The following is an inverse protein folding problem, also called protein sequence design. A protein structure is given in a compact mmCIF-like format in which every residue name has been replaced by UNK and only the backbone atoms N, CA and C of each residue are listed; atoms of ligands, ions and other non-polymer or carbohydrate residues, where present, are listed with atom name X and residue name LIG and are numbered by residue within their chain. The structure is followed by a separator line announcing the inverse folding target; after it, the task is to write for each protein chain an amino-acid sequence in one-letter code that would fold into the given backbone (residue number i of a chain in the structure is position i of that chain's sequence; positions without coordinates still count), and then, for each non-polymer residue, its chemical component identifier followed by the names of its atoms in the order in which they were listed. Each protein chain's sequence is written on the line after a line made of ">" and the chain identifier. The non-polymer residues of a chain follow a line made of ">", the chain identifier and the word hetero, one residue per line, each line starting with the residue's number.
data_IF_327773603518
#
_entry.id   IF_327773603518
#
_cell.length_a   1.000
_cell.length_b   1.000
_cell.length_c   1.000
_cell.angle_alpha   90.00
_cell.angle_beta   90.00
_cell.angle_gamma   90.00
#
_symmetry.space_group_name_H-M   'P 1'
#
loop_
_entity.id
_entity.type
_entity.pdbx_description
1 polymer ?
#
# COMPACT_ATOMS: atom_id res chain seq x y z
N UNK A 1 -18.05 -6.54 -13.38
CA UNK A 1 -18.34 -6.04 -11.88
C UNK A 1 -18.40 -7.64 -10.94
N UNK A 2 -19.40 -8.65 -12.32
CA UNK A 2 -19.75 -10.16 -11.43
C UNK A 2 -18.52 -10.68 -11.12
N UNK A 3 -17.07 -10.66 -11.50
CA UNK A 3 -15.85 -11.32 -11.49
C UNK A 3 -15.57 -10.88 -10.05
N UNK A 4 -15.77 -9.07 -9.71
CA UNK A 4 -15.20 -8.92 -8.61
C UNK A 4 -15.77 -9.71 -7.66
N UNK A 5 -17.37 -9.49 -7.33
CA UNK A 5 -17.60 -9.89 -6.41
C UNK A 5 -17.79 -11.69 -6.26
N UNK A 6 -17.36 -11.95 -7.18
CA UNK A 6 -16.95 -13.71 -7.19
C UNK A 6 -16.16 -13.69 -6.60
N UNK A 7 -14.87 -12.95 -6.61
CA UNK A 7 -13.26 -12.62 -5.99
C UNK A 7 -13.68 -12.38 -4.36
N UNK A 8 -14.68 -11.76 -4.21
CA UNK A 8 -14.41 -11.30 -2.68
C UNK A 8 -15.70 -12.91 -1.94
N UNK A 9 -16.56 -13.28 -2.62
CA UNK A 9 -17.05 -14.34 -2.04
C UNK A 9 -16.32 -15.47 -1.85
N UNK A 10 -15.47 -15.87 -3.02
CA UNK A 10 -14.62 -16.97 -2.96
C UNK A 10 -13.07 -16.12 -0.96
N UNK A 11 -12.92 -15.53 -1.12
CA UNK A 11 -12.25 -15.29 -0.30
C UNK A 11 -12.87 -15.45 1.18
N UNK A 12 -14.31 -14.77 1.13
CA UNK A 12 -14.82 -15.13 2.29
C UNK A 12 -15.25 -16.61 2.67
N UNK A 13 -15.49 -17.47 1.56
CA UNK A 13 -15.46 -18.92 1.86
C UNK A 13 -14.15 -19.63 2.18
N UNK A 14 -13.04 -19.10 1.81
CA UNK A 14 -11.45 -19.47 2.18
C UNK A 14 -11.36 -19.33 2.94
N UNK A 15 -11.56 -18.22 3.76
CA UNK A 15 -11.50 -17.49 5.22
C UNK A 15 -12.41 -18.64 6.43
N UNK A 16 -14.00 -18.67 5.52
CA UNK A 16 -14.46 -19.45 6.59
C UNK A 16 -13.94 -21.30 6.66
N UNK A 17 -13.54 -21.99 5.91
CA UNK A 17 -12.68 -22.91 5.52
C UNK A 17 -11.65 -23.03 6.04
N UNK A 18 -10.49 -22.03 5.94
CA UNK A 18 -9.64 -21.45 7.21
C UNK A 18 -9.48 -21.57 8.66
N UNK A 19 -10.84 -21.02 9.25
CA UNK A 19 -11.13 -20.77 10.45
C UNK A 19 -11.76 -22.55 10.69
N UNK A 20 -12.32 -23.24 9.73
CA UNK A 20 -12.78 -24.30 10.45
C UNK A 20 -11.55 -25.47 10.83
N UNK A 21 -10.29 -25.44 9.76
CA UNK A 21 -9.43 -25.96 9.73
C UNK A 21 -8.57 -26.76 11.27
N UNK A 22 -8.70 -27.48 11.37
CA UNK A 22 -7.74 -28.02 12.59
C UNK A 22 -6.50 -27.79 12.28
N UNK A 23 -5.71 -28.38 11.72
CA UNK A 23 -4.56 -27.85 11.16
C UNK A 23 -3.61 -26.26 10.91
N UNK A 24 -2.91 -25.87 11.35
CA UNK A 24 -2.32 -25.17 10.65
C UNK A 24 -2.34 -24.99 9.17
N UNK A 25 -1.03 -25.59 8.96
CA UNK A 25 -0.84 -26.09 7.36
C UNK A 25 -2.32 -25.80 6.33
N UNK A 26 -3.49 -26.37 6.70
CA UNK A 26 -4.71 -26.08 5.60
C UNK A 26 -4.72 -24.47 5.95
N UNK A 27 -4.64 -23.80 6.92
CA UNK A 27 -5.04 -22.47 6.98
C UNK A 27 -3.65 -21.59 5.83
N UNK A 28 -2.80 -22.00 6.09
CA UNK A 28 -1.44 -21.20 5.17
C UNK A 28 -2.16 -21.95 3.93
N UNK A 29 -2.61 -22.87 3.75
CA UNK A 29 -2.74 -23.66 2.10
C UNK A 29 -3.58 -22.65 1.46
N UNK A 30 -5.19 -22.30 2.45
CA UNK A 30 -6.40 -21.80 1.99
C UNK A 30 -5.96 -20.46 1.30
N UNK A 31 -5.31 -19.92 2.37
CA UNK A 31 -4.42 -18.26 2.27
C UNK A 31 -3.32 -18.37 0.93
N UNK A 32 -2.66 -19.40 0.56
CA UNK A 32 -2.27 -19.38 -0.40
C UNK A 32 -3.18 -19.58 -2.03
N UNK A 33 -3.67 -19.98 -1.98
CA UNK A 33 -5.13 -20.63 -2.74
C UNK A 33 -5.70 -19.11 -3.17
N UNK A 34 -5.99 -18.85 -2.01
CA UNK A 34 -6.63 -17.43 -2.46
C UNK A 34 -5.73 -16.35 -2.85
N UNK A 35 -4.53 -15.84 -2.82
CA UNK A 35 -3.11 -15.44 -2.97
C UNK A 35 -3.91 -15.57 -4.42
N UNK A 36 -3.39 -16.72 -4.94
CA UNK A 36 -3.46 -17.47 -6.28
C UNK A 36 -3.99 -17.22 -6.95
N UNK A 37 -5.49 -17.35 -6.65
CA UNK A 37 -6.41 -16.99 -7.34
C UNK A 37 -6.82 -15.56 -7.84
N UNK A 38 -6.37 -14.51 -6.64
CA UNK A 38 -5.96 -12.97 -7.12
C UNK A 38 -5.25 -12.86 -8.18
N UNK A 39 -3.85 -13.70 -8.44
CA UNK A 39 -3.15 -13.61 -9.47
C UNK A 39 -3.58 -13.56 -10.40
N UNK A 40 -4.19 -15.16 -10.85
CA UNK A 40 -5.14 -15.66 -11.95
C UNK A 40 -5.72 -14.71 -12.36
N UNK A 41 -6.68 -14.10 -11.75
CA UNK A 41 -7.77 -13.14 -12.42
C UNK A 41 -7.46 -11.75 -12.85
N UNK A 42 -5.87 -11.24 -12.20
CA UNK A 42 -5.28 -10.31 -12.56
C UNK A 42 -4.02 -10.65 -13.94
N UNK A 43 -3.84 -12.21 -13.97
CA UNK A 43 -2.49 -11.92 -14.69
C UNK A 43 -3.54 -12.48 -16.25
N UNK A 44 -4.87 -12.60 -15.96
CA UNK A 44 -5.87 -13.26 -17.45
C UNK A 44 -6.42 -12.35 -17.62
N UNK A 45 -6.63 -11.46 -17.56
CA UNK A 45 -7.32 -10.15 -17.45
C UNK A 45 -7.16 -9.56 -18.84
N UNK A 46 -8.36 -9.41 -19.71
CA UNK A 46 -8.42 -8.37 -21.08
C UNK A 46 -7.80 -7.20 -20.85
N UNK A 47 -6.60 -6.85 -21.95
CA UNK A 47 -5.97 -5.86 -21.99
C UNK A 47 -6.78 -4.09 -22.26
N UNK A 48 -8.06 -4.71 -22.25
CA UNK A 48 -9.31 -3.31 -21.87
C UNK A 48 -9.25 -2.99 -20.82
N UNK A 49 -8.90 -3.79 -19.26
CA UNK A 49 -9.11 -3.84 -17.99
C UNK A 49 -7.88 -3.28 -17.57
N UNK A 50 -8.10 -1.57 -17.34
CA UNK A 50 -7.07 -1.02 -17.11
C UNK A 50 -6.94 0.40 -18.04
N UNK A 51 -7.02 1.47 -17.53
CA UNK A 51 -7.13 2.58 -18.66
C UNK A 51 -5.98 2.99 -19.12
N UNK A 52 -4.82 2.79 -18.24
CA UNK A 52 -3.30 2.90 -18.58
C UNK A 52 -2.75 1.75 -19.31
N UNK A 53 -3.18 0.57 -19.01
CA UNK A 53 -3.20 -0.47 -19.74
C UNK A 53 -1.99 -0.88 -21.20
N UNK A 54 -3.14 0.20 -22.36
CA UNK A 54 -2.79 0.26 -23.88
C UNK A 54 -1.72 0.85 -23.45
N UNK A 55 -0.96 1.87 -23.19
CA UNK A 55 0.04 2.35 -22.98
C UNK A 55 1.54 1.96 -22.93
N UNK A 56 1.23 1.08 -21.87
CA UNK A 56 2.43 -0.03 -20.95
C UNK A 56 2.42 -0.75 -22.03
N UNK A 57 1.13 -1.97 -22.97
CA UNK A 57 1.49 -2.48 -23.74
C UNK A 57 2.45 -1.97 -25.21
N UNK A 58 1.96 -0.97 -25.60
CA UNK A 58 2.37 -0.10 -26.63
C UNK A 58 4.49 0.34 -26.34
N UNK A 59 4.24 0.54 -25.04
CA UNK A 59 6.19 0.56 -24.87
C UNK A 59 6.52 -0.69 -24.78
N UNK A 60 5.97 -1.88 -24.15
CA UNK A 60 6.26 -3.06 -24.53
C UNK A 60 6.84 -3.33 -26.44
N UNK A 61 5.68 -3.00 -26.45
CA UNK A 61 5.65 -3.48 -28.18
C UNK A 61 6.92 -2.44 -29.13
N UNK A 62 7.17 -1.21 -28.84
CA UNK A 62 7.95 -0.72 -29.30
C UNK A 62 9.39 -0.94 -29.00
N UNK A 63 9.61 -1.31 -27.57
CA UNK A 63 11.11 -2.35 -27.06
C UNK A 63 11.12 -3.13 -27.70
N UNK A 64 10.66 -4.11 -28.29
CA UNK A 64 10.50 -5.40 -28.77
C UNK A 64 10.84 -5.78 -30.35
N UNK A 65 11.02 -4.46 -30.79
CA UNK A 65 11.70 -4.28 -32.27
C UNK A 65 12.85 -3.67 -32.29
N UNK A 66 13.62 -3.13 -31.01
CA UNK A 66 14.93 -2.32 -30.84
C UNK A 66 16.01 -3.45 -30.67
N UNK A 67 17.06 -3.30 -30.78
CA UNK A 67 18.21 -3.61 -31.05
C UNK A 67 18.70 -3.11 -29.05
N UNK A 68 19.43 -4.11 -28.09
CA UNK A 68 20.06 -3.23 -27.36
C UNK A 68 20.95 -1.64 -26.77
N UNK A 69 21.56 -2.05 -27.82
CA UNK A 69 22.15 -0.54 -28.04
C UNK A 69 21.34 0.42 -28.53
N UNK A 70 20.27 0.43 -29.77
CA UNK A 70 19.59 1.39 -29.88
C UNK A 70 18.69 1.30 -28.67
N UNK A 71 17.85 0.53 -27.61
CA UNK A 71 17.49 0.38 -26.33
C UNK A 71 17.79 0.85 -25.42
N UNK A 72 19.54 1.21 -25.25
CA UNK A 72 20.00 2.10 -24.90
C UNK A 72 19.81 3.39 -25.24
N UNK A 73 20.02 4.01 -26.16
CA UNK A 73 20.04 5.22 -27.01
C UNK A 73 18.67 5.68 -26.70
N UNK A 74 17.31 4.77 -27.03
CA UNK A 74 15.83 5.23 -27.25
C UNK A 74 15.32 5.13 -25.76
N UNK A 75 16.31 4.30 -24.71
CA UNK A 75 15.49 4.21 -23.23
C UNK A 75 15.64 5.80 -22.83
N UNK A 76 16.52 6.89 -22.94
CA UNK A 76 16.49 7.97 -23.05
C UNK A 76 15.82 8.61 -23.55
N UNK A 77 15.04 8.37 -24.54
CA UNK A 77 14.26 9.23 -25.29
C UNK A 77 12.40 8.54 -24.65
N UNK A 78 11.95 8.37 -23.92
CA UNK A 78 10.50 8.19 -23.71
C UNK A 78 10.57 8.75 -22.58
N UNK A 79 9.99 10.03 -23.02
CA UNK A 79 9.79 10.93 -21.99
C UNK A 79 8.33 10.76 -21.02
N UNK A 80 8.79 11.03 -20.02
CA UNK A 80 7.60 10.66 -18.73
C UNK A 80 7.74 8.90 -18.19
N UNK A 81 8.59 8.47 -18.45
CA UNK A 81 9.18 7.37 -17.93
C UNK A 81 10.04 7.16 -17.22
N UNK A 82 10.33 6.14 -16.15
CA UNK A 82 11.31 6.15 -15.38
C UNK A 82 12.26 4.86 -15.79
N UNK A 83 13.64 5.10 -15.87
CA UNK A 83 14.51 3.94 -16.44
C UNK A 83 14.56 2.93 -15.92
N UNK A 84 14.31 2.37 -14.79
CA UNK A 84 13.70 1.33 -14.30
C UNK A 84 12.51 0.27 -14.64
N UNK A 85 11.39 1.34 -15.10
CA UNK A 85 10.62 0.65 -15.54
C UNK A 85 10.44 0.48 -17.01
N UNK A 86 11.16 1.18 -17.68
CA UNK A 86 12.11 0.98 -19.07
C UNK A 86 12.71 -0.64 -18.80
N UNK A 87 13.36 -0.89 -18.11
CA UNK A 87 14.26 -2.04 -18.00
C UNK A 87 13.51 -3.34 -17.58
N UNK A 88 12.30 -3.42 -16.89
CA UNK A 88 11.84 -4.67 -16.54
C UNK A 88 11.04 -4.69 -18.05
N UNK A 89 10.56 -3.67 -18.32
CA UNK A 89 9.74 -3.70 -20.01
C UNK A 89 10.46 -4.31 -20.98
N UNK A 90 11.81 -4.20 -20.98
CA UNK A 90 12.25 -4.63 -21.93
C UNK A 90 13.40 -6.30 -21.59
N UNK A 91 13.11 -6.54 -20.22
CA UNK A 91 13.24 -7.88 -19.59
C UNK A 91 12.21 -8.46 -20.27
N UNK A 92 11.23 -8.16 -19.76
CA UNK A 92 9.62 -9.02 -20.07
C UNK A 92 9.37 -9.10 -21.83
N UNK A 93 10.09 -8.54 -22.57
CA UNK A 93 10.21 -8.83 -24.01
C UNK A 93 11.15 -9.67 -24.58
N UNK A 94 12.28 -9.56 -23.88
CA UNK A 94 13.13 -10.77 -24.35
C UNK A 94 13.14 -12.27 -23.74
N UNK A 95 12.05 -12.01 -22.46
CA UNK A 95 11.17 -13.13 -22.26
C UNK A 95 9.71 -13.87 -22.76
N UNK A 96 9.13 -13.08 -24.00
CA UNK A 96 7.91 -13.43 -24.14
C UNK A 96 7.61 -12.25 -24.93
N UNK A 97 5.66 -12.89 -24.86
CA UNK A 97 5.32 -11.27 -25.11
C UNK A 97 4.94 -9.79 -23.92
N UNK A 98 4.00 -9.16 -24.98
CA UNK A 98 3.39 -8.09 -23.82
C UNK A 98 2.52 -8.86 -22.73
N UNK A 99 1.90 -9.89 -23.25
CA UNK A 99 0.98 -10.51 -22.15
C UNK A 99 2.06 -10.96 -20.42
N UNK A 100 3.27 -11.44 -21.19
CA UNK A 100 4.64 -11.57 -20.42
C UNK A 100 3.95 -10.36 -19.22
N UNK A 101 4.01 -9.08 -19.52
CA UNK A 101 4.13 -8.09 -18.46
C UNK A 101 2.73 -8.00 -17.58
N UNK A 102 1.66 -8.53 -18.05
CA UNK A 102 0.76 -8.87 -17.07
C UNK A 102 0.79 -9.99 -16.26
N UNK A 103 0.82 -10.69 -16.43
CA UNK A 103 1.84 -12.26 -15.65
C UNK A 103 2.93 -11.78 -15.21
N UNK A 104 4.06 -11.22 -15.30
CA UNK A 104 4.92 -11.00 -14.15
C UNK A 104 4.81 -9.51 -13.24
N UNK A 105 4.24 -8.48 -13.41
CA UNK A 105 4.07 -7.69 -12.56
C UNK A 105 2.66 -8.27 -11.62
N UNK A 106 1.62 -8.95 -12.54
CA UNK A 106 0.79 -9.24 -11.29
C UNK A 106 1.27 -10.59 -10.31
N UNK A 107 2.29 -11.42 -10.69
CA UNK A 107 3.21 -12.51 -9.81
C UNK A 107 3.78 -11.40 -8.56
N UNK A 108 4.70 -10.75 -9.48
CA UNK A 108 5.89 -9.65 -8.31
C UNK A 108 4.33 -9.01 -7.25
N UNK A 109 3.77 -8.38 -7.86
CA UNK A 109 2.92 -7.82 -7.03
C UNK A 109 1.52 -8.42 -5.54
N UNK A 110 0.90 -9.33 -6.60
CA UNK A 110 0.08 -10.34 -5.65
C UNK A 110 1.56 -11.02 -4.59
N UNK A 111 2.40 -11.54 -4.89
CA UNK A 111 3.02 -12.29 -3.92
C UNK A 111 3.52 -11.31 -2.96
N UNK A 112 3.90 -9.97 -3.22
CA UNK A 112 4.57 -9.43 -2.05
C UNK A 112 3.38 -8.79 -1.23
N UNK A 113 2.14 -8.79 -1.61
CA UNK A 113 1.06 -8.46 -0.16
C UNK A 113 0.70 -9.30 0.16
N UNK A 114 0.94 -10.73 -0.45
CA UNK A 114 0.93 -12.30 0.31
C UNK A 114 2.25 -11.95 1.22
N UNK A 115 2.97 -12.17 0.91
CA UNK A 115 3.98 -11.81 1.90
C UNK A 115 4.12 -10.96 3.47
N UNK A 116 3.49 -9.53 2.70
CA UNK A 116 2.86 -8.48 3.64
C UNK A 116 2.29 -8.79 4.90
N UNK A 117 1.26 -9.70 4.09
CA UNK A 117 0.07 -10.00 5.07
C UNK A 117 0.51 -11.41 6.10
N UNK A 118 1.12 -12.36 5.37
CA UNK A 118 1.65 -13.40 5.99
C UNK A 118 2.53 -13.17 6.91
N UNK A 119 3.32 -12.24 6.93
CA UNK A 119 4.24 -11.71 7.97
C UNK A 119 4.31 -10.99 9.15
N UNK A 120 3.19 -10.12 8.82
CA UNK A 120 2.56 -8.55 9.40
C UNK A 120 1.41 -8.69 9.92
N UNK A 121 0.81 -9.37 9.11
CA UNK A 121 -0.34 -9.51 10.15
C UNK A 121 -1.58 -10.81 10.83
N UNK A 122 -1.95 -10.02 11.50
CA UNK A 122 -2.50 -10.98 12.42
C UNK A 122 -3.84 -11.73 12.57
N UNK A 123 -4.34 -11.20 11.34
CA UNK A 123 -5.91 -11.68 10.52
C UNK A 123 -5.69 -11.90 8.93
N UNK A 124 -4.55 -12.79 8.24
CA UNK A 124 -4.20 -12.56 6.42
C UNK A 124 -5.32 -12.74 5.95
N UNK A 125 -6.62 -12.72 5.83
CA UNK A 125 -7.67 -13.22 5.38
C UNK A 125 -8.50 -11.56 5.43
N UNK A 126 -8.40 -11.28 6.42
CA UNK A 126 -9.15 -10.06 6.78
C UNK A 126 -8.46 -8.45 5.69
N UNK A 127 -7.23 -9.01 5.74
CA UNK A 127 -5.89 -8.24 5.00
C UNK A 127 -6.27 -8.23 3.78
N UNK A 128 -6.75 -9.42 3.15
CA UNK A 128 -6.55 -9.74 1.98
C UNK A 128 -7.92 -9.18 1.50
N UNK A 129 -9.02 -8.92 2.50
CA UNK A 129 -10.49 -8.46 2.11
C UNK A 129 -9.89 -6.70 2.30
N UNK A 130 -9.31 -6.50 3.17
CA UNK A 130 -9.37 -4.44 3.13
C UNK A 130 -8.95 -4.57 1.83
N UNK A 131 -7.34 -5.38 1.65
CA UNK A 131 -6.69 -4.71 -0.01
C UNK A 131 -7.77 -4.85 -1.23
N UNK A 132 -8.91 -5.73 -1.05
CA UNK A 132 -9.75 -5.21 -2.43
C UNK A 132 -10.72 -4.31 -1.84
N UNK A 133 -11.18 -4.16 -0.60
CA UNK A 133 -11.92 -3.35 -0.34
C UNK A 133 -11.69 -1.62 -0.32
N UNK A 134 -10.27 -1.53 -0.17
CA UNK A 134 -9.65 -0.16 -0.34
C UNK A 134 -9.16 -0.15 -1.92
N UNK A 135 -9.69 -0.77 -2.86
CA UNK A 135 -9.30 -0.50 -4.24
C UNK A 135 -7.86 -1.13 -4.51
N UNK A 136 -6.89 -1.70 -3.61
CA UNK A 136 -5.06 -2.11 -4.03
C UNK A 136 -5.52 -2.98 -5.59
N UNK A 137 -6.02 -3.94 -4.83
CA UNK A 137 -5.79 -4.76 -5.84
C UNK A 137 -6.28 -4.34 -7.58
N UNK A 138 -7.41 -3.33 -7.56
CA UNK A 138 -7.71 -2.82 -8.59
C UNK A 138 -6.80 -1.95 -8.78
N UNK A 139 -6.39 -1.39 -8.16
CA UNK A 139 -5.48 0.03 -8.61
C UNK A 139 -4.53 -0.61 -9.04
N UNK A 140 -3.86 -1.64 -8.69
CA UNK A 140 -2.55 -2.44 -9.20
C UNK A 140 -2.72 -3.17 -10.73
N UNK A 141 -3.79 -2.94 -10.96
CA UNK A 141 -4.52 -3.49 -12.23
C UNK A 141 -3.92 -2.07 -13.37
N UNK A 142 -4.17 -0.84 -13.08
CA UNK A 142 -4.48 -0.27 -13.67
C UNK A 142 -2.87 0.91 -13.74
N UNK A 143 -2.01 0.97 -12.34
CA UNK A 143 -1.35 1.99 -12.06
C UNK A 143 -0.01 1.01 -12.20
N UNK A 144 0.13 0.19 -13.17
CA UNK A 144 1.33 -0.77 -13.17
C UNK A 144 2.37 -0.20 -12.41
N UNK A 145 3.19 0.55 -12.95
CA UNK A 145 4.33 1.50 -12.59
C UNK A 145 4.43 1.61 -11.06
N UNK A 146 3.30 2.31 -10.21
CA UNK A 146 3.70 3.05 -9.01
C UNK A 146 3.10 1.70 -8.20
N UNK A 147 2.48 0.81 -8.68
CA UNK A 147 2.33 -0.41 -7.73
C UNK A 147 3.25 -1.13 -7.37
N UNK A 148 4.03 -1.59 -8.96
CA UNK A 148 4.90 -2.32 -8.71
C UNK A 148 6.18 -1.61 -7.74
N UNK A 149 5.95 -0.51 -8.19
CA UNK A 149 7.55 0.26 -6.65
C UNK A 149 6.82 0.44 -5.47
N UNK A 150 5.31 0.55 -5.07
CA UNK A 150 4.99 -0.13 -4.10
C UNK A 150 5.64 -1.55 -3.30
N UNK A 151 5.21 -2.26 -4.17
CA UNK A 151 5.27 -3.91 -4.42
C UNK A 151 7.19 -4.03 -3.96
N UNK A 152 7.91 -3.52 -4.48
CA UNK A 152 9.25 -3.67 -4.32
C UNK A 152 9.73 -2.84 -2.55
N UNK A 153 8.78 -1.42 -2.43
CA UNK A 153 8.71 -1.07 -1.33
C UNK A 153 8.43 -1.97 -0.29
N UNK A 154 7.44 -2.98 0.19
CA UNK A 154 7.19 -3.66 0.69
C UNK A 154 8.31 -4.10 1.68
N UNK A 155 9.61 -5.18 0.76
CA UNK A 155 10.33 -5.61 1.28
C UNK A 155 11.63 -4.75 1.72
N UNK A 156 11.71 -3.39 2.14
CA UNK A 156 12.40 -2.72 2.88
C UNK A 156 11.30 -2.65 4.34
N UNK A 157 10.37 -3.04 4.77
CA UNK A 157 9.63 -2.84 6.21
C UNK A 157 10.60 -3.19 7.24
N UNK A 158 10.49 -4.50 7.03
CA UNK A 158 11.86 -4.30 8.28
C UNK A 158 13.08 -3.91 8.41
N UNK A 159 13.59 -3.45 7.70
CA UNK A 159 15.12 -2.55 7.97
C UNK A 159 14.49 -1.31 8.26
N UNK A 160 13.43 -0.91 8.00
CA UNK A 160 12.83 0.33 9.11
C UNK A 160 12.80 0.22 10.12
N UNK A 161 12.24 -0.91 10.87
CA UNK A 161 12.15 -1.97 12.09
C UNK A 161 13.59 -2.01 13.00
N UNK A 162 14.44 -2.43 12.20
CA UNK A 162 15.32 -3.16 12.33
C UNK A 162 16.69 -1.80 12.20
N UNK A 163 16.43 -0.68 11.90
CA UNK A 163 16.97 0.53 11.46
C UNK A 163 18.04 0.64 10.78
N UNK A 164 18.25 -0.70 9.54
CA UNK A 164 19.21 -0.61 8.80
C UNK A 164 19.03 0.32 7.32
N UNK A 165 19.85 1.17 7.74
CA UNK A 165 19.44 2.75 6.58
C UNK A 165 20.10 2.00 5.13
N UNK A 166 21.11 1.76 5.14
CA UNK A 166 21.14 1.34 4.15
C UNK A 166 21.10 0.15 2.91
N UNK A 167 20.36 -0.84 3.78
CA UNK A 167 19.76 -1.92 3.12
C UNK A 167 18.29 -1.08 3.23
N UNK A 168 17.79 -0.02 3.49
CA UNK A 168 16.60 0.41 3.77
C UNK A 168 16.35 1.35 2.04
N UNK A 169 17.16 2.50 2.31
CA UNK A 169 17.55 3.27 1.50
C UNK A 169 17.80 2.59 -0.33
N UNK A 170 18.37 1.56 -0.45
CA UNK A 170 18.79 0.92 -1.65
C UNK A 170 17.30 0.41 -2.23
N UNK A 171 16.44 -0.15 -1.30
CA UNK A 171 15.72 -0.62 -2.07
C UNK A 171 14.34 0.37 -2.22
N UNK A 172 14.69 1.31 -1.51
CA UNK A 172 13.95 2.66 -2.06
C UNK A 172 14.19 3.57 -2.80
N UNK A 173 15.88 3.70 -3.47
CA UNK A 173 15.81 3.97 -5.00
C UNK A 173 15.80 3.38 -5.85
N UNK A 174 15.20 1.83 -5.63
CA UNK A 174 15.35 0.86 -6.56
C UNK A 174 13.81 0.94 -6.94
N UNK A 175 13.15 1.03 -6.27
CA UNK A 175 11.18 1.68 -6.12
C UNK A 175 11.46 2.80 -7.05
N UNK A 176 12.05 3.68 -6.41
CA UNK A 176 12.39 5.36 -7.48
C UNK A 176 12.61 5.23 -8.96
N UNK A 177 13.46 4.05 -9.03
CA UNK A 177 13.84 3.88 -10.37
C UNK A 177 12.51 3.56 -11.54
N UNK A 178 11.65 2.86 -10.50
CA UNK A 178 10.54 2.53 -11.06
C UNK A 178 9.51 3.51 -11.65
N UNK A 179 9.12 4.06 -10.33
CA UNK A 179 8.54 5.16 -10.04
C UNK A 179 8.68 6.35 -9.31
N UNK A 180 9.14 7.58 -9.66
CA UNK A 180 10.20 8.53 -9.25
C UNK A 180 9.58 9.15 -7.54
N UNK A 181 8.16 9.16 -7.34
CA UNK A 181 7.53 9.63 -6.28
C UNK A 181 7.87 8.61 -4.78
N UNK A 182 7.99 6.99 -5.72
CA UNK A 182 8.43 6.01 -4.69
C UNK A 182 9.00 6.73 -3.45
N UNK A 183 9.74 8.21 -3.39
CA UNK A 183 11.38 8.36 -3.21
C UNK A 183 10.53 8.81 -1.79
N UNK A 184 9.34 9.40 -1.46
CA UNK A 184 8.54 9.54 -0.38
C UNK A 184 8.47 8.61 0.48
N UNK A 185 8.72 7.49 0.21
CA UNK A 185 8.44 6.42 1.07
C UNK A 185 9.59 6.74 2.26
N UNK A 186 10.74 7.40 1.64
CA UNK A 186 11.99 6.94 2.58
C UNK A 186 11.66 7.90 4.22
N UNK A 187 10.53 9.04 4.23
CA UNK A 187 9.86 9.29 5.32
C UNK A 187 9.57 8.22 6.20
N UNK A 188 9.19 7.10 6.03
CA UNK A 188 8.79 6.69 7.05
C UNK A 188 10.04 6.40 8.35
N UNK A 189 11.33 5.92 7.24
CA UNK A 189 12.61 5.61 8.38
C UNK A 189 12.65 6.69 9.36
N UNK A 190 12.56 8.07 9.12
CA UNK A 190 12.96 9.30 9.89
C UNK A 190 11.69 9.29 11.19
N UNK A 191 10.39 8.82 10.44
CA UNK A 191 9.20 8.91 11.54
C UNK A 191 8.77 7.51 12.54
N UNK A 192 9.30 6.63 11.93
CA UNK A 192 9.33 5.39 13.18
C UNK A 192 9.88 5.54 14.01
N UNK A 193 10.91 6.32 14.30
CA UNK A 193 11.49 6.31 15.91
C UNK A 193 10.92 7.18 17.00
N UNK A 194 9.79 7.86 16.13
CA UNK A 194 9.09 8.88 17.25
C UNK A 194 8.38 8.42 17.80
N UNK A 195 8.25 8.29 19.46
CA UNK A 195 7.26 7.96 19.84
C UNK A 195 5.42 8.64 20.16
N UNK A 196 4.48 7.11 19.84
CA UNK A 196 3.15 7.63 19.64
C UNK A 196 2.67 8.03 20.77
N UNK A 197 3.27 9.42 21.29
CA UNK A 197 2.14 9.74 22.23
C UNK A 197 0.86 10.57 21.96
N UNK A 198 -0.23 10.92 22.89
CA UNK A 198 -1.48 11.87 22.88
C UNK A 198 -0.93 12.51 22.50
N UNK A 199 0.28 13.69 23.12
CA UNK A 199 0.49 14.56 22.07
C UNK A 199 1.10 14.63 21.09
N UNK A 200 1.40 13.43 20.73
CA UNK A 200 2.07 13.63 19.28
C UNK A 200 0.79 13.50 18.28
N UNK A 201 -0.43 12.83 18.82
CA UNK A 201 -1.30 12.14 17.52
C UNK A 201 -2.01 13.57 17.47
N UNK A 202 -2.59 13.98 18.69
CA UNK A 202 -2.78 15.70 18.47
C UNK A 202 -2.32 17.04 17.49
N UNK A 203 -0.77 16.97 17.94
CA UNK A 203 -0.07 17.58 17.14
C UNK A 203 -0.32 17.30 15.52
N UNK A 204 -0.09 16.05 15.11
CA UNK A 204 -0.33 15.63 13.74
C UNK A 204 -1.58 15.52 13.23
N UNK A 205 -2.54 15.83 14.25
CA UNK A 205 -4.11 15.96 13.55
C UNK A 205 -4.06 17.54 13.56
N UNK A 206 -3.89 18.44 14.36
CA UNK A 206 -4.12 19.99 14.25
C UNK A 206 -3.38 20.48 13.19
N UNK A 207 -2.11 19.88 12.90
CA UNK A 207 -1.03 20.04 12.06
C UNK A 207 -1.70 19.48 10.35
N UNK A 208 -2.16 18.31 10.57
CA UNK A 208 -3.27 18.65 9.42
C UNK A 208 -4.70 18.78 8.95
N UNK A 209 -4.78 19.06 10.02
CA UNK A 209 -6.67 20.02 10.00
C UNK A 209 -5.51 21.52 9.35
N UNK A 210 -4.56 22.31 9.31
CA UNK A 210 -3.94 23.14 9.48
C UNK A 210 -3.54 23.68 8.10
N UNK A 211 -2.79 22.73 7.64
CA UNK A 211 -2.46 22.22 6.21
C UNK A 211 -3.50 22.28 5.57
N UNK A 212 -4.35 21.65 5.92
CA UNK A 212 -5.73 21.56 4.66
C UNK A 212 -6.30 23.21 4.82
N UNK A 213 -6.28 24.08 5.82
CA UNK A 213 -7.07 25.32 6.12
C UNK A 213 -5.62 26.05 5.30
N UNK A 214 -4.73 26.62 5.62
CA UNK A 214 -3.83 27.41 5.33
C UNK A 214 -3.18 26.96 3.97
N UNK A 215 -2.74 25.59 3.24
CA UNK A 215 -2.85 25.40 2.19
C UNK A 215 -3.84 25.26 1.19
N UNK A 216 -5.21 25.29 1.59
CA UNK A 216 -6.24 25.08 0.29
C UNK A 216 -5.84 26.59 -0.67
N UNK A 217 -6.30 26.27 -1.42
CA UNK A 217 -6.09 27.10 -2.75
C UNK A 217 -5.42 28.50 -3.08
N UNK A 218 -5.35 29.58 -1.79
CA UNK A 218 -4.61 30.77 -1.55
C UNK A 218 -3.19 30.51 -1.68
N UNK A 219 -2.29 30.06 -0.19
CA UNK A 219 -1.16 30.47 -0.09
C UNK A 219 -0.58 29.03 -1.43
N UNK A 220 -1.04 28.14 -1.65
CA UNK A 220 0.00 27.75 -2.46
C UNK A 220 -0.31 27.83 -4.03
N UNK A 221 -1.22 28.38 -4.72
CA UNK A 221 -1.11 29.12 -5.85
C UNK A 221 -0.48 30.72 -5.59
N UNK A 222 -0.33 31.37 -4.76
CA UNK A 222 0.65 32.84 -4.27
C UNK A 222 2.10 31.90 -4.33
N UNK A 223 1.78 30.70 -3.69
CA UNK A 223 3.88 30.15 -3.75
C UNK A 223 4.22 29.57 -5.12
N UNK A 224 3.09 29.11 -6.24
CA UNK A 224 3.55 29.00 -7.36
C UNK A 224 4.29 30.00 -8.58
N UNK A 225 3.11 30.86 -7.61
CA UNK A 225 3.33 32.27 -8.65
C UNK A 225 4.48 33.11 -8.34
N UNK A 226 5.39 33.15 -7.02
CA UNK A 226 6.30 33.61 -6.39
C UNK A 226 7.61 32.76 -6.89
N UNK A 227 7.15 31.07 -6.87
CA UNK A 227 8.64 30.26 -8.00
C UNK A 227 8.71 30.02 -9.11
N UNK A 228 7.67 31.15 -9.81
CA UNK A 228 8.00 31.29 -11.17
C UNK A 228 7.48 29.09 -11.78
N UNK A 229 6.92 28.48 -10.55
CA UNK A 229 6.16 27.15 -11.39
C UNK A 229 4.77 27.13 -11.79
N UNK A 230 4.30 27.94 -12.88
CA UNK A 230 2.62 28.13 -13.14
C UNK A 230 2.82 26.50 -14.14
N UNK A 231 3.44 25.89 -14.56
CA UNK A 231 3.00 24.34 -15.10
C UNK A 231 2.82 23.95 -14.01
N UNK A 232 2.52 23.62 -12.64
CA UNK A 232 1.70 22.88 -11.73
C UNK A 232 0.50 23.31 -11.56
N UNK A 233 0.09 24.82 -11.92
CA UNK A 233 -1.21 25.10 -11.48
C UNK A 233 -2.28 24.15 -12.09
N UNK A 234 -1.93 23.18 -13.32
CA UNK A 234 -2.79 22.93 -13.20
C UNK A 234 -3.20 20.96 -12.74
N UNK A 235 -2.72 20.63 -11.87
CA UNK A 235 -2.71 19.98 -10.55
C UNK A 235 -3.29 20.53 -9.46
N UNK A 236 -3.88 21.77 -9.68
CA UNK A 236 -4.68 22.42 -8.61
C UNK A 236 -5.72 21.95 -8.71
N UNK A 237 -6.67 21.46 -8.04
CA UNK A 237 -8.42 20.75 -8.05
C UNK A 237 -8.95 22.26 -8.04
N UNK A 238 -9.66 22.30 -8.60
CA UNK A 238 -10.79 23.34 -8.60
C UNK A 238 -12.46 22.58 -8.39
N UNK A 239 -12.03 22.98 -6.53
CA UNK A 239 -13.37 22.70 -6.32
C UNK A 239 -13.93 21.17 -5.74
N UNK A 240 -13.33 20.26 -6.61
CA UNK A 240 -14.03 18.35 -6.32
C UNK A 240 -13.37 18.19 -4.49
N UNK A 241 -14.70 18.11 -4.22
CA UNK A 241 -14.68 17.27 -2.73
C UNK A 241 -13.79 15.99 -2.40
N UNK A 242 -13.64 15.24 -3.55
CA UNK A 242 -13.06 14.11 -3.39
C UNK A 242 -12.33 12.97 -2.04
N UNK A 243 -11.37 14.63 -1.95
CA UNK A 243 -10.18 14.04 -1.24
C UNK A 243 -10.60 14.61 0.03
N UNK A 244 -11.70 14.94 0.32
CA UNK A 244 -11.80 15.29 1.94
C UNK A 244 -12.81 13.85 2.31
N UNK A 245 -13.02 13.60 2.11
CA UNK A 245 -14.30 11.91 2.45
C UNK A 245 -12.75 10.96 2.68
N UNK A 246 -11.57 11.11 1.63
CA UNK A 246 -10.65 10.49 2.29
C UNK A 246 -10.06 10.66 3.21
N UNK A 247 -9.98 11.93 3.60
CA UNK A 247 -8.93 12.76 4.69
C UNK A 247 -9.83 12.37 5.96
N UNK A 248 -11.14 11.87 6.20
CA UNK A 248 -11.61 12.06 7.31
C UNK A 248 -11.31 10.61 7.40
N UNK A 249 -12.19 9.34 6.49
CA UNK A 249 -11.30 8.07 6.73
C UNK A 249 -10.37 8.25 7.29
N UNK A 250 -9.33 8.60 6.94
CA UNK A 250 -8.15 7.90 7.43
C UNK A 250 -7.64 8.53 8.85
N UNK A 251 -8.51 10.08 9.26
CA UNK A 251 -8.49 10.22 10.19
C UNK A 251 -9.09 9.54 11.33
N UNK A 252 -10.28 9.20 10.92
CA UNK A 252 -10.80 8.18 11.95
C UNK A 252 -10.33 7.14 12.38
N UNK A 253 -9.39 6.55 11.47
CA UNK A 253 -8.53 5.73 12.11
C UNK A 253 -7.66 5.80 12.77
N UNK A 254 -6.62 6.75 12.24
CA UNK A 254 -5.17 7.19 13.44
C UNK A 254 -6.02 7.55 14.51
N UNK A 255 -7.11 8.47 14.86
CA UNK A 255 -7.47 8.47 16.44
C UNK A 255 -8.31 7.15 17.06
N UNK A 256 -8.99 6.22 16.13
CA UNK A 256 -9.12 4.83 16.63
C UNK A 256 -7.95 4.30 17.30
N UNK A 257 -6.89 4.80 16.89
CA UNK A 257 -4.73 3.76 17.75
C UNK A 257 -4.75 4.58 18.18
N UNK A 258 -5.58 5.70 18.62
CA UNK A 258 -5.23 6.22 19.89
C UNK A 258 -6.21 5.56 21.44
N UNK A 259 -6.70 4.70 21.10
CA UNK A 259 -7.76 3.61 21.87
C UNK A 259 -6.21 2.53 22.51
N UNK A 260 -5.51 2.19 21.57
CA UNK A 260 -4.38 1.42 22.07
C UNK A 260 -3.37 1.61 23.24
N UNK A 261 -3.06 0.55 23.94
CA UNK A 261 -2.56 0.57 24.81
C UNK A 261 -1.05 1.44 24.71
N UNK A 262 0.06 2.08 25.78
CA UNK A 262 0.80 1.98 25.40
C UNK A 262 1.95 0.63 25.04
N UNK A 263 1.89 -0.38 25.68
CA UNK A 263 2.24 -1.49 25.43
C UNK A 263 2.06 -1.81 23.36
N UNK A 264 1.02 -1.69 23.32
CA UNK A 264 0.43 -2.17 21.87
C UNK A 264 0.91 -1.30 20.83
N UNK A 265 0.94 0.51 20.97
CA UNK A 265 1.74 1.05 20.31
C UNK A 265 3.25 0.66 20.01
N UNK A 266 3.78 0.29 21.53
CA UNK A 266 4.81 0.15 21.21
C UNK A 266 5.41 -1.14 20.57
N UNK A 267 4.72 -1.88 19.85
CA UNK A 267 4.52 -3.72 19.06
C UNK A 267 5.60 -2.76 18.17
N UNK A 268 6.13 -3.37 17.58
CA UNK A 268 7.34 -3.29 16.70
C UNK A 268 6.56 -2.85 15.17
N UNK A 269 5.64 -3.59 15.08
CA UNK A 269 5.07 -4.25 13.67
C UNK A 269 3.64 -2.98 13.98
N UNK A 270 3.06 -3.57 14.74
CA UNK A 270 1.93 -2.46 15.08
C UNK A 270 2.51 -0.73 14.50
N UNK A 271 3.22 -0.39 15.66
CA UNK A 271 3.70 0.72 15.53
C UNK A 271 4.29 1.46 13.65
N UNK A 272 5.12 0.37 13.00
CA UNK A 272 5.55 0.47 11.92
C UNK A 272 3.72 1.03 11.04
N UNK A 273 3.40 0.50 11.25
CA UNK A 273 1.97 0.65 10.44
C UNK A 273 0.90 1.53 10.96
N UNK A 274 1.13 1.67 11.81
CA UNK A 274 0.65 3.42 12.49
C UNK A 274 1.11 4.41 12.09
N UNK A 275 2.51 4.37 12.09
CA UNK A 275 3.28 5.83 11.35
C UNK A 275 2.84 5.96 10.34
N UNK A 276 2.91 4.78 9.30
CA UNK A 276 2.52 4.75 8.01
C UNK A 276 0.86 5.47 7.69
N UNK A 277 -0.23 5.39 9.08
CA UNK A 277 -1.55 5.53 8.38
C UNK A 277 -1.07 7.28 9.03
N UNK A 278 -0.32 7.73 10.14
CA UNK A 278 -0.08 8.99 10.27
C UNK A 278 0.62 9.39 9.55
N UNK A 279 1.41 8.97 8.59
CA UNK A 279 2.24 9.70 7.40
C UNK A 279 0.86 9.97 6.06
N UNK A 280 0.06 8.98 5.91
CA UNK A 280 -0.85 8.70 4.75
C UNK A 280 -1.86 10.37 5.45
N UNK A 281 -2.26 10.43 6.94
CA UNK A 281 -2.92 11.48 7.06
C UNK A 281 -2.31 12.94 6.61
N UNK A 282 -1.42 13.12 7.23
CA UNK A 282 -0.46 14.53 6.98
C UNK A 282 -0.45 14.27 5.49
N UNK A 283 -0.11 13.27 4.64
CA UNK A 283 -0.02 13.49 2.93
C UNK A 283 -1.12 14.00 2.48
N UNK A 284 -2.64 13.05 2.97
CA UNK A 284 -3.55 13.51 2.29
C UNK A 284 -4.14 14.87 2.48
N UNK A 285 -3.57 15.35 3.26
CA UNK A 285 -3.82 16.84 3.77
C UNK A 285 -3.60 17.96 2.53
N UNK A 286 -2.40 17.81 1.99
CA UNK A 286 -1.86 18.39 0.72
C UNK A 286 -2.82 17.68 -0.58
N UNK A 287 -3.05 16.59 -0.70
CA UNK A 287 -3.98 16.46 -1.68
C UNK A 287 -5.27 17.15 -1.95
N UNK A 288 -5.54 17.86 -0.89
CA UNK A 288 -6.99 18.24 -1.04
C UNK A 288 -6.86 19.51 -1.69
N UNK A 289 -5.33 20.52 -1.97
CA UNK A 289 -5.05 21.45 -2.77
C UNK A 289 -3.77 20.63 -4.14
N UNK A 290 -3.66 19.97 -4.25
CA UNK A 290 -2.74 18.77 -5.36
C UNK A 290 -3.13 17.60 -5.32
N UNK A 291 -3.45 17.15 -6.60
CA UNK A 291 -4.74 15.77 -6.42
C UNK A 291 -3.09 14.85 -6.29
N UNK A 292 -1.73 14.72 -7.28
CA UNK A 292 -0.91 14.18 -6.66
C UNK A 292 -0.11 13.68 -5.42
N UNK A 293 -0.57 14.42 -4.44
CA UNK A 293 -0.45 14.31 -3.90
C UNK A 293 -1.33 12.71 -2.93
N UNK A 294 -2.32 12.72 -3.47
CA UNK A 294 -3.13 11.77 -3.41
C UNK A 294 -2.77 10.03 -3.80
N UNK A 295 -1.87 10.17 -5.35
CA UNK A 295 -1.05 9.08 -5.28
C UNK A 295 0.39 8.99 -4.11
N UNK A 296 0.94 9.96 -3.38
CA UNK A 296 1.93 9.62 -2.49
C UNK A 296 0.74 9.10 -1.29
N UNK A 297 -0.31 9.24 -1.24
CA UNK A 297 -0.83 8.81 -0.08
C UNK A 297 -1.02 7.52 0.02
N UNK A 298 -0.78 6.98 -0.85
CA UNK A 298 -1.22 5.35 -1.41
C UNK A 298 -0.13 4.33 -0.94
N UNK A 299 1.19 5.55 -0.62
CA UNK A 299 2.37 4.78 -0.62
C UNK A 299 2.40 4.12 1.22
N UNK A 300 1.48 4.72 1.45
CA UNK A 300 1.57 5.07 3.32
C UNK A 300 -0.11 4.32 3.14
N UNK A 301 -1.29 4.46 3.32
CA UNK A 301 -2.30 4.20 3.11
C UNK A 301 -2.75 3.05 3.21
N UNK A 302 -1.75 1.92 2.42
CA UNK A 302 -1.46 0.61 1.97
C UNK A 302 -1.68 -0.20 3.34
N UNK A 303 -0.78 0.74 4.54
CA UNK A 303 -0.70 0.10 6.02
C UNK A 303 -1.99 0.08 7.01
N UNK A 304 -3.33 0.22 6.39
CA UNK A 304 -4.68 0.26 6.31
C UNK A 304 -4.85 -1.44 6.41
N UNK A 305 -4.34 -2.34 5.47
CA UNK A 305 -4.73 -3.29 5.09
C UNK A 305 -4.22 -4.11 6.32
N UNK A 306 -2.99 -4.19 7.11
CA UNK A 306 -2.18 -4.74 7.85
C UNK A 306 -2.86 -4.08 9.57
N UNK A 307 -2.89 -2.52 9.34
CA UNK A 307 -3.09 -2.02 11.08
C UNK A 307 -4.55 -2.26 11.45
N UNK A 308 -5.41 -2.28 10.37
CA UNK A 308 -7.05 -2.51 11.15
C UNK A 308 -7.00 -3.77 11.39
N UNK A 309 -6.78 -4.97 11.18
CA UNK A 309 -6.55 -6.50 11.36
C UNK A 309 -5.92 -6.78 12.62
N UNK A 310 -4.38 -5.72 13.08
CA UNK A 310 -3.56 -5.64 14.22
C UNK A 310 -4.31 -5.14 15.55
N UNK A 311 -5.07 -4.55 15.03
CA UNK A 311 -6.10 -3.19 15.98
C UNK A 311 -7.16 -4.02 16.48
N UNK A 312 -7.83 -4.82 15.74
CA UNK A 312 -9.13 -5.89 15.94
C UNK A 312 -8.62 -7.12 16.58
N UNK A 313 -7.97 -7.63 16.19
CA UNK A 313 -7.19 -8.73 17.24
C UNK A 313 -6.64 -8.43 18.65
N UNK A 314 -6.28 -6.97 18.72
CA UNK A 314 -5.81 -6.60 20.54
C UNK A 314 -6.83 -6.29 21.25
N UNK A 315 -8.07 -6.39 20.57
CA UNK A 315 -9.50 -6.03 21.17
C UNK A 315 -10.56 -7.23 21.26
N UNK A 316 -9.77 -8.53 21.39
CA UNK A 316 -10.61 -9.67 21.69
C UNK A 316 -10.93 -9.88 22.78
N UNK A 317 -11.84 -10.13 23.43
CA UNK A 317 -11.99 -10.17 24.51
C UNK A 317 -11.41 -11.23 25.30
N UNK A 318 -10.38 -10.90 26.59
CA UNK A 318 -9.69 -12.30 27.40
C UNK A 318 -11.00 -12.97 27.53
N UNK A 319 -10.17 -14.02 26.44
CA UNK A 319 -11.19 -15.89 27.02
C UNK A 319 -11.31 -15.94 28.07
N UNK A 320 -12.05 -16.54 28.24
CA UNK A 320 -12.46 -16.94 29.87
C UNK A 320 -12.14 -18.55 30.45
N UNK A 321 -10.67 -18.62 29.88
CA UNK A 321 -10.19 -19.96 30.50
C UNK A 321 -9.33 -19.53 31.82
N UNK A 322 -9.45 -18.36 32.04
CA UNK A 322 -8.80 -18.52 33.85
C UNK A 322 -9.92 -18.38 34.57
N UNK A 323 -10.97 -18.41 34.40
CA UNK A 323 -12.43 -18.87 34.92
C UNK A 323 -12.77 -20.42 35.61
N UNK A 324 -12.10 -21.49 34.84
CA UNK A 324 -12.16 -22.74 34.89
C UNK A 324 -11.02 -23.25 35.64
N UNK A 325 -9.93 -22.43 36.29
CA UNK A 325 -8.76 -22.91 36.77
C UNK A 325 -9.34 -22.24 38.64
N UNK A 326 -9.83 -21.48 38.60
CA UNK A 326 -10.55 -21.26 39.95
C UNK A 326 -11.73 -22.19 40.45
N UNK A 327 -12.61 -22.81 39.62
CA UNK A 327 -13.83 -23.52 40.13
C UNK A 327 -13.25 -24.95 40.54
N UNK A 328 -11.77 -25.89 40.10
CA UNK A 328 -11.29 -26.55 40.15
C UNK A 328 -10.68 -26.82 41.84
N UNK A 329 -10.24 -25.60 42.10
CA UNK A 329 -10.05 -25.76 43.73
C UNK A 329 -10.58 -25.57 44.90
N UNK A 330 -12.26 -25.83 44.42
CA UNK A 330 -12.99 -25.78 45.75
C UNK A 330 -13.66 -27.36 45.93
N UNK A 331 -13.52 -27.71 45.66
CA UNK A 331 -13.81 -29.44 45.41
C UNK A 331 -12.67 -30.50 46.28
N UNK A 332 -11.70 -30.34 46.56
CA UNK A 332 -10.59 -31.11 47.34
C UNK A 332 -10.56 -30.40 49.24
N UNK A 333 -11.11 -30.32 49.60
CA UNK A 333 -11.71 -30.59 51.20
C UNK A 333 -12.80 -31.33 51.18
#
# INVERSE_FOLDING_TARGET
>A
MLVYYSVLVFILLAAICSSLAKKGIYKDLFFQIAAFLLFLVMAIRDESVGTDLPKYLDIVNTIGYSNFSDFLSDSLSFPGYEFGWIIINYIVVIFGSERMLLVTSSAFYIYSFYRLFSHYSTLPFLSLAIFILSCYYFSGMNLLRQYTAIAILLFSLQYVIDRSFGKFIIIVLLATTVHQTAICFSLIYFVYPIKISKKYLLMTVIGSVAIYIFFGNFLFSRALALLNLSKFEKYIINGENGGLTFFFFILTFVLAGSLLTVQERNNPKIKLFYHMMILALVIQSFSLTVAEFARVTQYFFLSFSVYLPCVISTKKPVSYTHLRAHETGRHLV
#
